data_IF_260694639826
#
_entry.id   IF_260694639826
#
_cell.length_a   1.000
_cell.length_b   1.000
_cell.length_c   1.000
_cell.angle_alpha   90.00
_cell.angle_beta   90.00
_cell.angle_gamma   90.00
#
_symmetry.space_group_name_H-M   'P 1'
#
loop_
_entity.id
_entity.type
_entity.pdbx_description
1 polymer ?
#
# COMPACT_ATOMS: atom_id res chain seq x y z
N UNK A 1 9.53 -19.13 -15.79
CA UNK A 1 10.12 -17.95 -16.49
C UNK A 1 9.72 -16.70 -15.00
N UNK A 2 10.85 -15.94 -14.93
CA UNK A 2 10.68 -14.67 -14.04
C UNK A 2 9.42 -13.85 -14.51
N UNK A 3 9.52 -13.70 -12.76
CA UNK A 3 8.40 -12.55 -12.77
C UNK A 3 8.54 -11.24 -13.31
N UNK A 4 7.31 -10.51 -14.06
CA UNK A 4 8.00 -9.28 -14.37
C UNK A 4 7.93 -7.87 -12.77
N UNK A 5 8.38 -7.06 -13.23
CA UNK A 5 8.25 -6.04 -12.17
C UNK A 5 7.71 -5.14 -12.49
N UNK A 6 6.76 -4.34 -11.73
CA UNK A 6 5.67 -3.53 -12.25
C UNK A 6 5.86 -2.36 -11.12
N UNK A 7 6.10 -0.76 -11.33
CA UNK A 7 6.36 -0.04 -10.94
C UNK A 7 4.59 0.82 -11.30
N UNK A 8 4.45 1.12 -9.65
CA UNK A 8 2.95 2.30 -9.83
C UNK A 8 3.57 3.04 -8.77
N UNK A 9 3.08 4.41 -9.32
CA UNK A 9 3.28 5.43 -8.59
C UNK A 9 1.61 6.16 -8.41
N UNK A 10 1.25 6.35 -7.57
CA UNK A 10 -0.18 6.64 -6.87
C UNK A 10 -1.09 5.71 -7.91
N UNK A 11 -0.87 4.43 -8.47
CA UNK A 11 -1.93 3.83 -9.56
C UNK A 11 -3.63 4.17 -9.22
N UNK A 12 -3.61 4.99 -8.37
CA UNK A 12 -5.46 4.76 -8.25
C UNK A 12 -5.82 6.06 -7.87
N UNK A 13 -4.82 7.00 -8.24
CA UNK A 13 -4.94 8.57 -7.50
C UNK A 13 -5.64 9.29 -8.55
N UNK A 14 -6.19 8.71 -10.26
CA UNK A 14 -7.28 9.38 -10.92
C UNK A 14 -8.17 8.62 -11.07
N UNK A 15 -8.65 7.35 -10.65
CA UNK A 15 -9.94 6.52 -10.14
C UNK A 15 -10.85 6.67 -9.65
N UNK A 16 -11.90 6.58 -9.94
CA UNK A 16 -12.76 6.32 -9.12
C UNK A 16 -12.62 5.27 -8.15
N UNK A 17 -13.78 5.37 -7.03
CA UNK A 17 -13.70 4.01 -5.89
C UNK A 17 -13.90 2.67 -6.73
N UNK A 18 -14.36 2.92 -7.46
CA UNK A 18 -14.84 1.16 -7.96
C UNK A 18 -13.96 1.17 -9.06
N UNK A 19 -13.59 1.32 -10.08
CA UNK A 19 -12.32 1.23 -11.01
C UNK A 19 -10.73 1.04 -10.22
N UNK A 20 -10.48 2.09 -9.03
CA UNK A 20 -9.62 1.71 -8.43
C UNK A 20 -9.89 -0.18 -7.38
N UNK A 21 -10.52 -0.29 -7.11
CA UNK A 21 -10.88 -1.58 -6.67
C UNK A 21 -10.57 -2.58 -7.78
N UNK A 22 -10.96 -2.23 -8.71
CA UNK A 22 -10.53 -3.37 -9.79
C UNK A 22 -9.37 -3.82 -10.39
N UNK A 23 -8.65 -2.06 -10.31
CA UNK A 23 -7.26 -2.18 -10.85
C UNK A 23 -6.12 -2.89 -9.71
N UNK A 24 -6.64 -2.32 -7.99
CA UNK A 24 -5.84 -3.35 -7.36
C UNK A 24 -6.08 -4.81 -6.83
N UNK A 25 -7.61 -5.35 -7.19
CA UNK A 25 -7.67 -6.26 -7.48
C UNK A 25 -6.83 -7.23 -8.59
N UNK A 26 -6.72 -6.74 -9.40
CA UNK A 26 -5.90 -7.33 -10.82
C UNK A 26 -4.65 -7.20 -10.20
N UNK A 27 -3.91 -6.62 -9.66
CA UNK A 27 -2.40 -6.42 -9.11
C UNK A 27 -2.49 -7.31 -8.14
N UNK A 28 -2.95 -7.46 -7.22
CA UNK A 28 -3.46 -8.95 -6.14
C UNK A 28 -3.18 -9.86 -6.89
N UNK A 29 -4.03 -10.21 -8.11
CA UNK A 29 -4.19 -11.30 -8.53
C UNK A 29 -2.78 -12.08 -9.11
N UNK A 30 -1.99 -11.16 -9.98
CA UNK A 30 -0.74 -11.18 -10.63
C UNK A 30 0.20 -11.05 -9.45
N UNK A 31 0.55 -11.04 -8.67
CA UNK A 31 1.31 -10.96 -7.18
C UNK A 31 0.84 -12.12 -7.16
N UNK A 32 -0.02 -12.74 -6.34
CA UNK A 32 -0.76 -14.02 -5.75
C UNK A 32 -0.26 -14.68 -6.97
N UNK A 33 -0.76 -14.92 -8.09
CA UNK A 33 -0.21 -15.55 -9.27
C UNK A 33 1.56 -16.45 -9.41
N UNK A 34 1.91 -15.33 -8.48
CA UNK A 34 3.78 -15.24 -9.32
C UNK A 34 3.82 -14.57 -10.27
N UNK A 35 2.91 -13.76 -11.31
CA UNK A 35 3.35 -13.34 -12.24
C UNK A 35 3.91 -12.03 -12.20
N UNK A 36 4.28 -10.92 -11.32
CA UNK A 36 4.70 -9.93 -11.27
C UNK A 36 4.54 -9.62 -9.56
N UNK A 37 5.99 -9.03 -9.77
CA UNK A 37 5.84 -7.88 -8.19
C UNK A 37 5.58 -7.09 -8.25
N UNK A 38 4.89 -6.14 -7.59
CA UNK A 38 4.08 -4.77 -7.94
C UNK A 38 5.26 -3.82 -6.57
N UNK A 39 5.27 -2.80 -6.58
CA UNK A 39 6.11 -1.87 -5.93
C UNK A 39 5.22 -0.53 -6.57
N UNK A 40 4.37 -0.18 -5.41
CA UNK A 40 3.48 1.08 -5.49
C UNK A 40 4.06 2.10 -4.71
N UNK A 41 3.72 3.53 -5.31
CA UNK A 41 4.39 4.23 -4.48
C UNK A 41 2.96 4.65 -3.98
N UNK A 42 2.67 5.44 -2.79
CA UNK A 42 1.01 5.67 -2.89
C UNK A 42 1.26 6.17 -0.91
N UNK A 43 -0.07 6.81 -1.00
CA UNK A 43 -0.33 8.16 -0.36
C UNK A 43 -1.91 7.42 0.72
N UNK A 44 -2.08 6.74 -0.11
CA UNK A 44 -3.33 6.19 0.42
C UNK A 44 -3.61 4.92 0.93
N UNK A 45 -3.98 4.82 2.42
CA UNK A 45 -3.96 3.95 3.60
C UNK A 45 -4.80 2.55 2.37
N UNK A 46 -6.00 3.02 1.80
CA UNK A 46 -6.88 2.09 0.99
C UNK A 46 -6.19 0.90 0.22
N UNK A 47 -5.37 1.91 -1.17
CA UNK A 47 -4.37 1.36 -1.78
C UNK A 47 -3.83 0.23 -1.13
N UNK A 48 -2.76 1.00 0.19
CA UNK A 48 -1.37 0.60 0.52
C UNK A 48 -2.11 -1.07 1.17
N UNK A 49 -3.50 -1.34 1.62
CA UNK A 49 -3.64 -1.82 2.25
C UNK A 49 -3.70 -3.40 1.19
N UNK A 50 -3.51 -3.26 -0.21
CA UNK A 50 -3.57 -4.38 -1.00
C UNK A 50 -2.37 -5.08 -1.31
N UNK A 51 -1.14 -4.15 -0.59
CA UNK A 51 0.38 -4.78 -0.14
C UNK A 51 0.44 -5.48 0.42
N UNK A 52 1.35 -6.46 0.31
CA UNK A 52 1.75 -7.59 1.49
C UNK A 52 2.95 -7.07 1.89
N UNK A 53 3.91 -6.15 1.93
CA UNK A 53 4.66 -5.56 2.66
C UNK A 53 4.18 -4.14 2.29
N UNK A 54 4.40 -2.99 3.52
CA UNK A 54 4.91 -1.63 3.69
C UNK A 54 6.04 -0.74 4.07
N UNK A 55 6.34 0.22 3.01
CA UNK A 55 7.36 0.90 4.15
C UNK A 55 7.40 1.88 4.08
N UNK A 56 7.15 2.47 5.33
CA UNK A 56 6.68 3.95 5.65
C UNK A 56 7.93 5.07 5.70
N UNK A 57 7.77 6.45 4.65
CA UNK A 57 9.30 6.68 4.36
C UNK A 57 9.31 8.14 4.65
N UNK A 58 9.79 8.59 5.18
CA UNK A 58 9.97 10.32 5.62
C UNK A 58 11.47 10.80 5.69
N UNK A 59 11.64 12.08 4.74
CA UNK A 59 12.70 12.44 4.40
C UNK A 59 14.02 11.31 3.71
N UNK A 60 13.76 10.57 3.35
CA UNK A 60 14.21 9.29 2.38
C UNK A 60 14.99 8.56 3.45
N UNK A 61 14.00 8.27 4.35
CA UNK A 61 14.36 7.01 5.44
C UNK A 61 13.43 6.35 5.03
N UNK A 62 13.49 4.99 6.07
CA UNK A 62 12.67 4.11 6.76
C UNK A 62 12.22 4.44 7.69
N UNK A 63 10.83 4.33 8.39
CA UNK A 63 10.35 4.99 9.71
C UNK A 63 10.20 3.42 10.77
N UNK A 64 9.50 2.60 9.20
CA UNK A 64 8.84 1.49 9.95
C UNK A 64 8.27 1.29 9.08
N UNK A 65 8.18 -0.49 9.08
CA UNK A 65 7.56 -1.56 7.78
C UNK A 65 6.03 -2.09 8.70
N UNK A 66 5.50 -2.36 7.71
CA UNK A 66 4.53 -3.39 8.09
C UNK A 66 4.58 -4.45 7.57
N UNK A 67 4.15 -6.07 7.71
CA UNK A 67 3.60 -6.83 7.04
C UNK A 67 2.17 -7.27 7.19
N UNK A 68 1.57 -7.77 6.14
CA UNK A 68 0.22 -8.35 6.39
C UNK A 68 -0.08 -9.63 6.58
N UNK A 69 0.94 -10.71 6.49
CA UNK A 69 1.11 -12.01 6.82
C UNK A 69 -0.21 -12.28 7.05
N UNK A 70 -0.72 -12.96 8.00
CA UNK A 70 -2.37 -13.62 7.47
C UNK A 70 -3.58 -12.97 7.44
N UNK A 71 -3.18 -11.59 7.74
CA UNK A 71 -4.14 -10.81 8.27
C UNK A 71 -5.25 -10.71 6.95
N UNK A 72 -6.74 -10.41 6.72
CA UNK A 72 -7.64 -10.24 5.66
C UNK A 72 -6.40 -8.39 5.15
N UNK A 73 -7.33 -8.45 4.09
CA UNK A 73 -7.00 -6.63 3.86
C UNK A 73 -8.00 -6.11 5.47
N UNK A 74 -8.75 -5.95 5.03
CA UNK A 74 -9.60 -5.17 6.19
C UNK A 74 -8.52 -4.61 7.11
N UNK A 75 -8.56 -6.11 8.09
CA UNK A 75 -7.63 -6.21 9.55
C UNK A 75 -6.55 -5.15 8.96
N UNK A 76 -5.73 -5.38 8.00
CA UNK A 76 -4.30 -4.65 7.56
C UNK A 76 -5.02 -3.38 7.71
N UNK A 77 -5.62 -2.83 6.92
CA UNK A 77 -5.92 -1.64 6.39
C UNK A 77 -6.22 -0.88 8.06
N UNK A 78 -6.72 -1.30 8.84
CA UNK A 78 -6.88 -0.81 10.32
C UNK A 78 -5.72 -0.84 10.67
N UNK A 79 -4.61 -1.71 10.66
CA UNK A 79 -3.46 -1.43 11.25
C UNK A 79 -2.26 -0.30 10.64
N UNK A 80 -2.66 -0.09 9.29
CA UNK A 80 -2.34 1.17 8.24
C UNK A 80 -2.51 2.26 9.02
N UNK A 81 -4.15 2.27 8.98
CA UNK A 81 -5.06 3.69 9.58
C UNK A 81 -4.27 4.10 11.23
N UNK A 82 -3.57 2.92 11.66
CA UNK A 82 -3.27 3.17 13.52
C UNK A 82 -2.05 3.89 13.09
N UNK A 83 -0.86 3.62 12.11
CA UNK A 83 0.40 3.80 11.75
C UNK A 83 0.41 4.93 11.72
N UNK A 84 -0.64 5.06 10.17
CA UNK A 84 -0.55 6.65 9.59
C UNK A 84 -0.84 7.85 10.77
N UNK A 85 -1.84 7.31 11.53
CA UNK A 85 -2.46 8.35 12.28
C UNK A 85 -1.60 8.78 13.51
N UNK A 86 -0.56 8.07 13.83
CA UNK A 86 0.46 8.55 15.10
C UNK A 86 1.31 9.30 14.07
N UNK A 87 1.86 9.06 12.83
CA UNK A 87 2.63 9.22 12.49
C UNK A 87 2.22 11.38 11.62
N UNK A 88 1.25 10.98 11.19
CA UNK A 88 0.20 12.28 11.08
C UNK A 88 -0.23 13.59 12.07
N UNK A 89 -0.31 12.68 13.26
CA UNK A 89 -0.36 13.64 14.80
C UNK A 89 0.79 13.85 15.05
N UNK A 90 1.86 13.28 14.64
CA UNK A 90 3.35 14.29 14.98
C UNK A 90 3.34 15.35 14.29
N UNK A 91 2.70 15.25 13.15
CA UNK A 91 2.99 16.34 12.00
C UNK A 91 1.66 17.06 12.56
N UNK A 92 1.00 16.65 12.80
CA UNK A 92 -0.65 18.05 12.88
C UNK A 92 -0.21 18.21 14.16
N UNK A 93 0.56 18.41 15.02
CA UNK A 93 1.39 18.68 16.03
C UNK A 93 2.02 19.92 15.57
N UNK A 94 2.54 19.92 14.33
CA UNK A 94 4.10 20.65 14.19
C UNK A 94 3.27 22.16 13.39
N UNK A 95 1.90 21.74 12.63
CA UNK A 95 1.26 22.30 12.06
C UNK A 95 0.08 23.14 12.72
#
# INVERSE_FOLDING_TARGET
>A
TDPALVLADEPTGALDSRSAKLLLDRFEALNREGRATILMVTHDAFTASYCRRILFLQDGAVLTQLERGGQSRRAFFQQIIGVVTRLGGDQSDVL
#
